data_IF_166229713729
#
_entry.id   IF_166229713729
#
_cell.length_a   1.000
_cell.length_b   1.000
_cell.length_c   1.000
_cell.angle_alpha   90.00
_cell.angle_beta   90.00
_cell.angle_gamma   90.00
#
_symmetry.space_group_name_H-M   'P 1'
#
loop_
_entity.id
_entity.type
_entity.pdbx_description
1 polymer ?
#
# COMPACT_ATOMS: atom_id res chain seq x y z
N UNK A 1 21.70 2.15 -27.27
CA UNK A 1 20.60 1.67 -25.56
C UNK A 1 20.41 3.09 -25.12
N UNK A 2 18.96 2.99 -25.27
CA UNK A 2 18.13 4.19 -25.20
C UNK A 2 17.94 4.15 -23.46
N UNK A 3 18.48 5.17 -23.10
CA UNK A 3 17.78 5.30 -21.64
C UNK A 3 16.27 5.15 -21.14
N UNK A 4 16.20 4.31 -20.19
CA UNK A 4 15.29 4.14 -19.34
C UNK A 4 14.71 5.32 -19.18
N UNK A 5 13.88 6.09 -19.54
CA UNK A 5 13.53 7.13 -18.78
C UNK A 5 12.95 6.93 -17.29
N UNK A 6 13.46 7.30 -16.24
CA UNK A 6 13.12 7.35 -15.21
C UNK A 6 11.65 8.37 -14.44
N UNK A 7 10.80 7.92 -15.37
CA UNK A 7 9.72 8.76 -15.65
C UNK A 7 9.29 8.22 -14.22
N UNK A 8 8.86 8.59 -12.91
CA UNK A 8 8.41 8.03 -11.96
C UNK A 8 6.76 7.60 -12.37
N UNK A 9 6.19 6.53 -12.02
CA UNK A 9 5.08 6.20 -12.03
C UNK A 9 4.19 7.45 -12.11
N UNK A 10 3.86 7.92 -12.98
CA UNK A 10 2.01 9.13 -12.74
C UNK A 10 1.79 8.45 -11.87
N UNK A 11 1.13 8.86 -10.99
CA UNK A 11 0.62 8.62 -9.98
C UNK A 11 -0.78 8.37 -10.42
N UNK A 12 -1.21 7.13 -10.51
CA UNK A 12 -2.65 6.62 -10.84
C UNK A 12 -3.74 6.94 -9.82
N UNK A 13 -4.80 7.63 -10.36
CA UNK A 13 -6.02 8.04 -9.75
C UNK A 13 -6.61 6.51 -8.96
N UNK A 14 -6.75 6.36 -8.02
CA UNK A 14 -7.62 5.30 -6.78
C UNK A 14 -8.81 5.33 -7.01
N UNK A 15 -9.48 4.48 -7.79
CA UNK A 15 -10.83 4.25 -8.46
C UNK A 15 -11.10 3.11 -7.59
N UNK A 16 -10.67 2.41 -6.74
CA UNK A 16 -10.92 1.30 -5.68
C UNK A 16 -10.78 1.70 -4.77
N UNK A 17 -11.41 0.89 -3.51
CA UNK A 17 -10.97 0.84 -1.83
C UNK A 17 -11.50 -0.67 -1.36
N UNK A 18 -10.72 -1.24 -0.94
CA UNK A 18 -11.29 -2.40 -0.02
C UNK A 18 -10.73 -2.04 1.52
N UNK A 19 -11.04 -1.33 1.92
CA UNK A 19 -10.56 -0.91 3.52
C UNK A 19 -11.24 -2.05 4.68
N UNK A 20 -10.47 -2.49 5.52
CA UNK A 20 -11.32 -3.43 6.33
C UNK A 20 -12.29 -2.74 7.28
N UNK A 21 -13.01 -3.48 8.38
CA UNK A 21 -13.83 -2.77 9.59
C UNK A 21 -13.36 -1.57 10.18
N UNK A 22 -13.77 -0.23 9.73
CA UNK A 22 -13.20 0.95 10.94
C UNK A 22 -12.36 1.68 10.16
N UNK A 23 -11.49 0.68 9.23
CA UNK A 23 -10.50 1.27 8.73
C UNK A 23 -11.01 2.62 7.31
N UNK A 24 -10.54 3.52 6.82
CA UNK A 24 -8.79 3.90 7.60
C UNK A 24 -9.12 4.83 8.81
N UNK A 25 -8.46 4.50 9.97
CA UNK A 25 -8.55 5.15 11.08
C UNK A 25 -7.15 5.60 11.87
N UNK A 26 -6.18 5.98 11.26
CA UNK A 26 -5.03 6.61 11.23
C UNK A 26 -4.27 6.43 12.58
N UNK A 27 -4.64 5.09 13.33
CA UNK A 27 -4.23 4.87 15.03
C UNK A 27 -2.72 4.58 14.96
N UNK A 28 -2.07 4.39 15.76
CA UNK A 28 -1.29 3.35 16.41
C UNK A 28 0.16 3.12 16.02
N UNK A 29 0.77 4.43 15.04
CA UNK A 29 1.69 4.57 15.02
C UNK A 29 2.04 6.36 14.61
N UNK A 30 3.07 6.77 14.15
CA UNK A 30 3.46 7.93 13.60
C UNK A 30 3.49 7.89 12.01
N UNK A 31 2.79 8.75 11.32
CA UNK A 31 2.90 9.37 10.01
C UNK A 31 2.43 8.03 8.78
N UNK A 32 0.73 7.98 9.48
CA UNK A 32 0.11 7.19 8.78
C UNK A 32 -0.51 7.43 8.09
N UNK A 33 0.38 6.87 6.55
CA UNK A 33 0.72 6.69 4.91
C UNK A 33 0.39 6.16 4.23
N UNK A 34 0.87 4.74 4.66
CA UNK A 34 1.18 3.58 4.29
C UNK A 34 -0.51 2.45 4.11
N UNK A 35 -0.45 1.73 3.22
CA UNK A 35 -1.54 0.83 3.47
C UNK A 35 -0.74 -0.28 3.44
N UNK A 36 -1.49 -1.27 4.28
CA UNK A 36 -1.24 -2.98 4.19
C UNK A 36 -2.40 -3.45 4.12
N UNK A 37 -2.54 -4.96 3.35
CA UNK A 37 -3.23 -5.73 3.09
C UNK A 37 -3.47 -6.91 3.72
N UNK A 38 -4.35 -7.65 4.00
CA UNK A 38 -4.66 -9.21 4.61
C UNK A 38 -4.02 -8.39 6.04
N UNK A 39 -3.99 -7.98 6.70
CA UNK A 39 -4.13 -7.10 7.90
C UNK A 39 -4.93 -8.63 8.66
N UNK A 40 -6.14 -8.72 9.01
CA UNK A 40 -6.40 -9.38 9.90
C UNK A 40 -7.18 -11.04 9.26
N UNK A 41 -7.29 -10.81 8.11
CA UNK A 41 -7.33 -11.84 7.41
C UNK A 41 -7.01 -11.71 5.96
N UNK A 42 -7.35 -13.30 5.43
CA UNK A 42 -6.64 -13.79 3.86
C UNK A 42 -8.17 -12.56 3.17
N UNK A 43 -8.76 -11.99 3.17
CA UNK A 43 -9.91 -11.52 2.37
C UNK A 43 -9.17 -10.23 0.95
N UNK A 44 -8.62 -9.57 1.08
CA UNK A 44 -7.68 -8.37 0.66
C UNK A 44 -8.09 -6.84 1.32
N UNK A 45 -8.70 -7.19 2.20
CA UNK A 45 -9.02 -5.94 3.10
C UNK A 45 -7.84 -5.05 3.47
N UNK A 46 -8.15 -3.88 3.96
CA UNK A 46 -7.03 -2.80 3.88
C UNK A 46 -6.75 -2.37 5.03
N UNK A 47 -5.18 -1.93 5.90
CA UNK A 47 -5.48 -1.47 6.64
C UNK A 47 -4.50 -0.13 6.30
N UNK A 48 -4.28 1.42 7.05
CA UNK A 48 -3.81 2.41 7.35
C UNK A 48 -2.73 1.83 8.29
N UNK A 49 -1.22 2.33 7.72
CA UNK A 49 -0.07 1.80 8.84
C UNK A 49 0.87 3.12 8.72
N UNK A 50 1.64 3.06 9.76
CA UNK A 50 2.96 4.07 9.50
C UNK A 50 3.92 3.58 8.30
N UNK A 51 4.33 3.91 7.47
CA UNK A 51 5.14 3.66 6.51
C UNK A 51 6.31 2.77 7.03
N UNK A 52 7.18 3.02 8.33
CA UNK A 52 8.10 2.03 9.03
C UNK A 52 7.52 1.56 10.14
N UNK A 53 6.40 1.30 10.43
CA UNK A 53 5.77 0.63 11.00
C UNK A 53 6.69 -0.94 10.88
N UNK A 54 6.80 -2.17 11.68
CA UNK A 54 7.14 -3.01 11.87
C UNK A 54 5.54 -3.87 11.94
N UNK A 55 5.02 -4.47 10.80
CA UNK A 55 3.74 -4.78 10.41
C UNK A 55 4.33 -6.92 10.45
N UNK A 56 4.88 -7.39 11.54
CA UNK A 56 5.73 -8.52 12.16
C UNK A 56 6.00 -10.17 10.69
N UNK A 57 4.65 -9.68 9.82
CA UNK A 57 4.77 -10.56 8.66
C UNK A 57 4.35 -10.02 7.36
N UNK A 58 4.55 -8.80 7.53
CA UNK A 58 4.24 -8.04 6.03
C UNK A 58 5.27 -8.00 5.35
N UNK A 59 4.48 -8.31 3.81
CA UNK A 59 5.87 -8.05 2.86
C UNK A 59 5.46 -7.21 1.70
N UNK A 60 6.12 -6.83 0.56
CA UNK A 60 5.55 -6.45 -0.39
C UNK A 60 5.15 -6.78 -1.60
N UNK A 61 4.00 -6.06 -2.48
CA UNK A 61 2.89 -6.20 -3.57
C UNK A 61 4.05 -5.74 -4.83
N UNK A 62 4.71 -5.95 -5.49
CA UNK A 62 5.21 -5.36 -7.18
C UNK A 62 3.77 -5.23 -7.91
N UNK A 63 3.98 -4.54 -8.49
CA UNK A 63 3.22 -4.27 -10.22
C UNK A 63 4.40 -4.45 -10.87
N UNK A 64 4.49 -5.09 -11.98
CA UNK A 64 5.09 -5.00 -13.13
C UNK A 64 4.72 -3.70 -14.30
N UNK A 65 5.15 -2.63 -14.34
CA UNK A 65 4.84 -1.78 -15.48
C UNK A 65 4.89 -2.98 -16.94
N UNK A 66 3.15 -2.96 -17.36
CA UNK A 66 3.47 -3.30 -18.24
C UNK A 66 4.33 -2.55 -20.20
N UNK A 67 4.96 -3.16 -21.05
CA UNK A 67 5.57 -2.36 -22.10
C UNK A 67 5.16 -1.58 -23.09
#
# INVERSE_FOLDING_TARGET
MIPVQDKSPEYIPVTYTNWGPSQPDGCCSYDITCVVVNHWDERGEWDDEGCNSHVEYAGTVCQKQSL
#
